data_IF_002291042900
#
_entry.id   IF_002291042900
#
_cell.length_a   1.000
_cell.length_b   1.000
_cell.length_c   1.000
_cell.angle_alpha   90.00
_cell.angle_beta   90.00
_cell.angle_gamma   90.00
#
_symmetry.space_group_name_H-M   'P 1'
#
loop_
_entity.id
_entity.type
_entity.pdbx_description
1 polymer ?
#
# COMPACT_ATOMS: atom_id res chain seq x y z
N UNK A 1 7.38 -18.81 25.37
CA UNK A 1 7.58 -18.54 23.54
C UNK A 1 7.54 -17.07 23.44
N UNK A 2 8.37 -16.12 22.59
CA UNK A 2 8.23 -14.96 23.04
C UNK A 2 8.61 -14.50 21.45
N UNK A 3 7.64 -13.81 20.74
CA UNK A 3 7.25 -13.18 19.35
C UNK A 3 7.41 -12.04 19.21
N UNK A 4 8.54 -11.01 19.08
CA UNK A 4 9.14 -9.72 18.99
C UNK A 4 8.61 -9.28 17.55
N UNK A 5 7.64 -8.45 17.56
CA UNK A 5 7.84 -7.56 16.06
C UNK A 5 8.87 -6.51 16.61
N UNK A 6 10.25 -5.93 15.51
CA UNK A 6 11.08 -4.76 16.13
C UNK A 6 9.97 -3.58 15.90
N UNK A 7 10.56 -2.48 16.12
CA UNK A 7 10.62 -1.07 16.02
C UNK A 7 10.93 -1.08 14.28
N UNK A 8 9.75 -0.41 13.74
CA UNK A 8 10.02 0.02 12.34
C UNK A 8 10.28 1.41 12.17
N UNK A 9 11.68 1.56 11.35
CA UNK A 9 11.49 3.32 11.12
C UNK A 9 11.84 3.32 9.31
N UNK A 10 11.48 4.39 8.64
CA UNK A 10 12.26 4.48 7.39
C UNK A 10 13.68 4.35 7.19
N UNK A 11 14.19 4.03 5.96
CA UNK A 11 15.72 3.61 6.05
C UNK A 11 16.38 5.14 5.87
N UNK A 12 17.74 5.41 6.39
CA UNK A 12 18.48 7.02 6.40
C UNK A 12 18.79 7.29 5.50
N UNK A 13 18.42 7.03 3.76
CA UNK A 13 19.09 6.68 2.53
C UNK A 13 17.30 7.91 2.64
N UNK A 14 16.11 7.70 3.30
CA UNK A 14 15.28 8.52 3.18
C UNK A 14 14.73 9.67 4.41
N UNK A 15 15.10 9.18 5.41
CA UNK A 15 14.78 9.88 6.63
C UNK A 15 15.79 11.21 6.61
N UNK A 16 17.21 10.87 6.47
CA UNK A 16 18.28 12.04 5.70
C UNK A 16 18.05 12.55 4.82
N UNK A 17 17.62 12.69 3.92
CA UNK A 17 17.29 13.23 2.69
C UNK A 17 15.87 14.59 2.91
N UNK A 18 16.06 15.49 1.54
CA UNK A 18 15.37 16.30 1.36
C UNK A 18 14.08 16.50 1.04
N UNK A 19 13.95 15.23 1.19
CA UNK A 19 12.37 14.35 0.66
C UNK A 19 11.41 14.27 1.87
N UNK A 20 11.95 14.36 2.95
CA UNK A 20 11.17 14.40 4.27
C UNK A 20 10.64 15.78 4.63
N UNK A 21 9.37 15.91 4.65
CA UNK A 21 9.02 16.72 5.94
C UNK A 21 7.99 16.25 6.99
N UNK A 22 8.43 16.55 8.20
CA UNK A 22 8.09 15.83 9.81
C UNK A 22 8.74 14.39 9.64
N UNK A 23 7.57 13.50 9.74
CA UNK A 23 7.84 12.28 10.62
C UNK A 23 8.99 11.05 10.03
N UNK A 24 9.79 11.61 8.98
CA UNK A 24 11.01 11.07 9.09
C UNK A 24 10.46 10.04 7.85
N UNK A 25 9.56 10.08 7.08
CA UNK A 25 8.96 9.54 5.95
C UNK A 25 9.37 10.27 4.44
N UNK A 26 8.80 9.65 3.72
CA UNK A 26 9.06 10.63 2.45
C UNK A 26 7.48 11.34 2.45
N UNK A 27 7.49 12.88 1.99
CA UNK A 27 6.62 13.45 2.29
C UNK A 27 6.08 13.30 1.03
N UNK A 28 5.03 12.94 0.57
CA UNK A 28 3.97 13.01 -0.57
C UNK A 28 2.39 13.72 -0.57
N UNK A 29 2.03 13.97 -1.67
CA UNK A 29 0.56 13.97 -1.65
C UNK A 29 -0.23 12.48 -1.63
N UNK A 30 -0.98 12.36 -0.87
CA UNK A 30 -1.93 11.35 -0.14
C UNK A 30 -2.71 10.60 -1.27
N UNK A 31 -2.92 11.95 -2.31
CA UNK A 31 -3.79 11.35 -3.61
C UNK A 31 -3.07 10.80 -4.43
N UNK A 32 -2.21 11.70 -4.72
CA UNK A 32 -1.24 11.69 -6.46
C UNK A 32 0.21 10.82 -6.61
N UNK A 33 0.37 10.78 -5.02
CA UNK A 33 1.80 10.19 -4.99
C UNK A 33 3.24 10.90 -5.17
N UNK A 34 3.09 12.28 -5.71
CA UNK A 34 4.42 13.02 -5.90
C UNK A 34 4.21 13.82 -4.64
N UNK A 35 5.63 14.20 -4.96
CA UNK A 35 6.17 14.90 -3.19
C UNK A 35 5.99 15.94 -3.66
N UNK A 36 5.50 16.39 -2.04
CA UNK A 36 5.11 17.94 -1.71
C UNK A 36 6.21 19.08 -1.87
N UNK A 37 7.00 19.09 -2.33
CA UNK A 37 7.91 19.35 -2.74
C UNK A 37 9.03 19.38 -3.67
N UNK A 38 9.10 18.47 -4.68
CA UNK A 38 9.41 18.18 -5.90
C UNK A 38 8.93 17.75 -7.13
N UNK A 39 8.34 18.49 -7.98
CA UNK A 39 7.20 18.40 -8.71
C UNK A 39 7.81 16.95 -9.84
N UNK A 40 8.77 17.15 -9.79
CA UNK A 40 9.63 15.65 -10.98
C UNK A 40 9.77 14.13 -9.82
N UNK A 41 9.30 14.14 -8.20
CA UNK A 41 9.64 13.00 -7.63
C UNK A 41 8.25 12.49 -6.97
N UNK A 42 8.09 11.26 -7.44
CA UNK A 42 7.16 10.17 -6.72
C UNK A 42 8.06 9.30 -5.79
N UNK A 43 6.50 8.70 -4.60
CA UNK A 43 6.85 7.69 -3.69
C UNK A 43 5.94 7.07 -3.90
N UNK A 44 6.15 5.36 -3.26
CA UNK A 44 5.41 4.63 -3.07
C UNK A 44 5.39 3.61 -2.09
N UNK A 45 4.47 2.70 -1.35
CA UNK A 45 5.11 1.97 -0.26
C UNK A 45 4.96 2.77 0.90
N UNK A 46 6.07 1.59 1.92
CA UNK A 46 6.58 1.63 2.96
C UNK A 46 7.37 3.25 3.22
N UNK A 47 7.96 3.54 2.47
CA UNK A 47 8.67 4.95 2.78
C UNK A 47 7.97 5.98 2.69
N UNK A 48 6.83 5.96 2.56
CA UNK A 48 5.96 7.02 2.37
C UNK A 48 5.18 7.34 3.48
N UNK A 49 5.08 9.00 3.52
CA UNK A 49 3.95 9.15 4.61
C UNK A 49 2.41 9.08 4.18
N UNK A 50 2.22 8.29 3.67
CA UNK A 50 0.43 7.92 3.07
C UNK A 50 -0.18 7.15 4.15
N UNK A 51 -0.82 8.05 4.77
CA UNK A 51 -1.99 7.52 5.65
C UNK A 51 -2.51 6.09 5.57
N UNK A 52 -2.37 5.50 5.31
CA UNK A 52 -2.98 3.86 5.21
C UNK A 52 -1.70 2.67 5.65
N UNK A 53 -2.96 1.34 5.67
CA UNK A 53 -1.62 0.37 6.44
C UNK A 53 -0.52 0.05 5.25
N UNK A 54 0.34 -0.14 5.88
CA UNK A 54 1.78 -0.39 4.81
C UNK A 54 2.08 -1.55 4.16
N UNK A 55 1.57 -2.25 3.28
CA UNK A 55 1.36 -3.29 2.95
C UNK A 55 1.35 -3.25 1.44
N UNK A 56 2.27 -5.29 1.11
CA UNK A 56 2.26 -5.23 -0.45
C UNK A 56 0.63 -5.10 -1.49
N UNK A 57 -0.48 -5.18 -1.12
CA UNK A 57 -1.70 -4.47 -1.28
C UNK A 57 -1.42 -2.62 -1.88
N UNK A 58 -1.23 -2.34 -0.80
CA UNK A 58 -1.38 -0.88 -0.77
C UNK A 58 -0.41 -0.67 -1.95
N UNK A 59 0.91 -1.17 -1.69
CA UNK A 59 1.61 -0.81 -3.19
C UNK A 59 1.18 -1.03 -4.71
N UNK A 60 0.64 -1.84 -4.54
CA UNK A 60 -0.20 -2.61 -6.07
C UNK A 60 -1.44 -1.46 -6.29
N UNK A 61 -2.35 -1.03 -5.30
CA UNK A 61 -3.03 -0.12 -6.06
C UNK A 61 -2.11 1.86 -5.69
N UNK A 62 -1.15 1.62 -5.03
CA UNK A 62 -0.30 3.00 -5.95
C UNK A 62 0.28 3.05 -6.93
N UNK A 63 0.87 1.75 -7.27
CA UNK A 63 1.47 1.44 -8.56
C UNK A 63 0.95 1.96 -9.98
N UNK A 64 -0.63 1.62 -10.05
CA UNK A 64 -1.22 2.22 -11.31
C UNK A 64 -1.09 3.89 -10.90
N UNK A 65 -1.34 4.07 -9.52
CA UNK A 65 -1.25 5.52 -9.82
C UNK A 65 -0.11 6.72 -9.92
N UNK A 66 1.12 5.84 -9.23
CA UNK A 66 2.19 6.56 -9.89
C UNK A 66 2.61 6.57 -10.65
N UNK A 67 2.59 5.51 -11.72
CA UNK A 67 2.56 5.17 -13.29
C UNK A 67 1.83 6.03 -13.91
N UNK A 68 0.28 6.43 -13.88
CA UNK A 68 -0.04 7.83 -14.60
C UNK A 68 -0.04 9.11 -14.34
N UNK A 69 0.38 9.12 -12.97
CA UNK A 69 0.76 10.25 -12.91
C UNK A 69 2.43 10.75 -13.33
N UNK A 70 2.96 10.10 -13.19
CA UNK A 70 4.21 10.21 -13.82
C UNK A 70 4.45 10.53 -15.41
N UNK A 71 3.51 9.55 -15.90
CA UNK A 71 3.75 9.89 -17.35
C UNK A 71 3.00 10.88 -17.74
N UNK A 72 2.16 11.71 -16.88
CA UNK A 72 1.18 12.71 -17.24
C UNK A 72 2.36 14.09 -17.05
N UNK A 73 3.35 14.18 -15.73
CA UNK A 73 4.41 14.77 -14.59
C UNK A 73 4.96 14.98 -16.60
N UNK A 74 5.44 13.96 -17.12
CA UNK A 74 6.21 13.78 -18.24
C UNK A 74 5.79 14.88 -19.18
N UNK A 75 4.75 14.89 -19.87
CA UNK A 75 3.81 15.31 -20.51
C UNK A 75 3.31 16.45 -20.17
N UNK A 76 4.11 17.54 -18.78
CA UNK A 76 3.34 18.50 -18.57
C UNK A 76 2.30 18.53 -18.21
N UNK A 77 1.50 17.91 -18.30
CA UNK A 77 -0.10 17.91 -18.04
C UNK A 77 -0.61 17.23 -16.42
N UNK A 78 -1.71 17.95 -16.13
CA UNK A 78 -2.39 18.41 -14.62
C UNK A 78 -2.00 16.56 -13.89
N UNK A 79 -2.29 15.96 -12.95
CA UNK A 79 -1.85 14.90 -12.68
C UNK A 79 -3.59 14.43 -12.58
N UNK A 80 -4.24 13.56 -12.90
CA UNK A 80 -5.50 13.27 -13.06
C UNK A 80 -5.96 11.73 -11.87
N UNK A 81 -5.29 10.81 -11.64
CA UNK A 81 -4.93 9.39 -10.97
C UNK A 81 -5.21 9.89 -9.67
N UNK A 82 -6.00 9.72 -9.16
CA UNK A 82 -6.08 9.38 -7.62
C UNK A 82 -5.77 8.37 -6.43
N UNK A 83 -5.28 8.28 -5.53
CA UNK A 83 -5.60 7.13 -4.33
C UNK A 83 -5.84 7.31 -3.96
N UNK A 84 -6.65 6.45 -3.57
CA UNK A 84 -7.80 6.99 -2.33
C UNK A 84 -7.65 5.88 -1.13
N UNK A 85 -6.47 5.15 -1.04
CA UNK A 85 -5.77 4.31 0.72
C UNK A 85 -6.07 3.28 0.30
N UNK A 86 -6.71 2.56 -0.78
CA UNK A 86 -6.96 0.96 -0.37
C UNK A 86 -5.76 0.19 0.23
N UNK A 87 -5.49 -0.63 0.93
CA UNK A 87 -5.04 -1.52 1.28
C UNK A 87 -5.84 -2.59 1.65
N UNK A 88 -4.87 -4.07 1.67
CA UNK A 88 -5.14 -5.21 2.21
C UNK A 88 -4.58 -6.17 3.10
N UNK A 89 -4.95 -6.81 4.07
CA UNK A 89 -4.57 -7.49 5.45
C UNK A 89 -4.96 -8.84 5.33
N UNK A 90 -4.44 -9.57 4.85
CA UNK A 90 -5.33 -11.21 5.01
C UNK A 90 -4.64 -11.67 6.40
N UNK A 91 -5.53 -11.52 7.19
CA UNK A 91 -5.39 -12.24 8.34
C UNK A 91 -5.84 -13.87 8.90
N UNK A 92 -4.33 -14.29 8.79
CA UNK A 92 -4.11 -15.77 9.33
C UNK A 92 -4.70 -15.97 10.59
N UNK A 93 -6.05 -16.41 10.93
CA UNK A 93 -6.29 -16.82 12.25
C UNK A 93 -6.27 -18.25 12.93
N UNK A 94 -5.84 -19.17 12.19
CA UNK A 94 -5.87 -20.24 12.19
C UNK A 94 -4.44 -20.84 10.63
N UNK A 95 -4.38 -22.26 10.95
CA UNK A 95 -4.19 -23.39 9.77
C UNK A 95 -5.53 -23.49 9.19
N UNK A 96 -5.56 -23.41 8.22
CA UNK A 96 -6.22 -23.17 7.02
C UNK A 96 -7.42 -22.22 7.35
N UNK A 97 -7.62 -21.21 8.13
CA UNK A 97 -8.07 -19.93 8.41
C UNK A 97 -7.48 -18.80 8.54
N UNK A 98 -8.18 -18.00 7.63
CA UNK A 98 -7.98 -16.42 7.44
C UNK A 98 -9.02 -15.52 6.91
N UNK A 99 -8.93 -14.17 7.95
CA UNK A 99 -10.06 -13.19 7.30
C UNK A 99 -9.26 -12.34 6.12
N UNK A 100 -9.92 -11.66 4.96
CA UNK A 100 -9.43 -11.03 4.43
C UNK A 100 -10.01 -9.62 4.78
N UNK A 101 -8.76 -8.61 5.43
CA UNK A 101 -9.42 -7.04 5.74
C UNK A 101 -8.78 -6.48 4.58
N UNK A 102 -10.15 -5.44 3.86
CA UNK A 102 -10.13 -4.66 3.02
C UNK A 102 -10.46 -3.30 3.18
N UNK A 103 -9.81 -2.05 3.25
CA UNK A 103 -10.08 -0.94 3.06
C UNK A 103 -9.64 0.59 2.96
N UNK A 104 -9.95 1.41 2.85
CA UNK A 104 -9.36 2.75 2.66
C UNK A 104 -8.82 3.65 3.99
N UNK A 105 -8.98 5.30 3.32
CA UNK A 105 -8.58 5.81 4.19
C UNK A 105 -9.43 6.83 5.07
N UNK A 106 -10.66 6.21 4.94
CA UNK A 106 -11.78 6.22 5.61
C UNK A 106 -11.59 5.33 6.74
N UNK A 107 -10.94 4.46 6.43
CA UNK A 107 -10.89 3.26 7.39
C UNK A 107 -12.48 2.15 7.18
N UNK A 108 -12.69 2.50 5.74
CA UNK A 108 -14.06 1.98 5.91
C UNK A 108 -14.21 0.41 4.98
N UNK A 109 -14.43 -0.89 5.53
CA UNK A 109 -14.78 -1.75 4.57
C UNK A 109 -14.44 -1.54 2.87
N UNK A 110 -13.80 -1.71 2.26
CA UNK A 110 -13.43 -2.30 0.74
C UNK A 110 -13.45 -3.31 -0.05
N UNK A 111 -14.33 -4.57 0.52
CA UNK A 111 -14.43 -6.05 0.47
C UNK A 111 -14.14 -6.00 -1.28
N UNK A 112 -13.21 -6.69 -2.05
CA UNK A 112 -13.16 -7.15 -3.31
C UNK A 112 -14.20 -8.20 -3.63
N UNK A 113 -15.06 -9.02 -2.68
CA UNK A 113 -15.61 -10.48 -2.96
C UNK A 113 -17.19 -10.12 -2.83
N UNK A 114 -18.53 -10.30 -3.27
CA UNK A 114 -19.45 -10.28 -2.95
C UNK A 114 -20.09 -11.30 -1.55
N UNK A 115 -18.67 -11.75 -0.61
CA UNK A 115 -19.35 -11.99 0.76
C UNK A 115 -18.26 -11.54 1.40
N UNK A 116 -19.06 -11.23 2.61
CA UNK A 116 -18.95 -10.99 3.84
C UNK A 116 -17.09 -11.45 4.54
N UNK A 117 -16.44 -10.80 4.19
CA UNK A 117 -14.58 -11.02 4.00
C UNK A 117 -14.17 -10.97 5.79
N UNK A 118 -15.04 -10.06 6.83
CA UNK A 118 -15.34 -10.00 8.14
C UNK A 118 -14.94 -11.31 8.85
N UNK A 119 -15.41 -12.59 8.46
CA UNK A 119 -15.83 -13.80 8.59
C UNK A 119 -14.73 -14.52 8.48
N UNK A 120 -13.90 -15.63 9.15
CA UNK A 120 -13.23 -16.73 9.01
C UNK A 120 -13.37 -17.40 7.73
N UNK A 121 -12.60 -17.24 6.50
CA UNK A 121 -12.93 -18.41 6.16
C UNK A 121 -11.35 -19.26 5.51
N UNK A 122 -11.77 -20.44 5.00
CA UNK A 122 -10.67 -21.73 4.59
C UNK A 122 -10.36 -20.66 3.41
N UNK A 123 -11.04 -20.56 2.25
CA UNK A 123 -10.97 -19.81 1.03
C UNK A 123 -9.81 -18.55 1.20
N UNK A 124 -9.69 -17.49 2.40
CA UNK A 124 -8.50 -16.49 2.42
C UNK A 124 -7.83 -16.68 3.07
N UNK A 125 -7.40 -18.31 3.24
CA UNK A 125 -6.31 -18.69 3.84
C UNK A 125 -5.37 -19.04 2.90
N UNK A 126 -6.21 -19.76 1.74
CA UNK A 126 -5.32 -20.46 0.76
C UNK A 126 -5.55 -19.36 -0.70
N UNK A 127 -6.47 -18.36 -0.43
CA UNK A 127 -5.58 -17.08 -1.15
C UNK A 127 -4.23 -16.33 -0.69
N UNK A 128 -4.38 -15.98 0.58
CA UNK A 128 -2.49 -15.64 1.38
C UNK A 128 -2.05 -16.37 0.88
N UNK A 129 -1.89 -17.92 0.87
CA UNK A 129 -0.78 -19.01 0.82
C UNK A 129 -0.55 -19.42 -0.67
N UNK A 130 -1.39 -19.44 -1.64
CA UNK A 130 -1.14 -20.25 -3.17
C UNK A 130 -1.40 -19.01 -3.86
N UNK A 131 -2.10 -18.36 -3.60
CA UNK A 131 -2.40 -17.49 -5.29
C UNK A 131 -1.96 -15.89 -4.88
N UNK A 132 -1.17 -15.54 -3.89
CA UNK A 132 -1.16 -13.95 -3.83
C UNK A 132 0.31 -14.06 -4.23
N UNK A 133 1.42 -15.45 -3.50
CA UNK A 133 2.43 -15.34 -4.70
C UNK A 133 2.86 -15.34 -5.63
N UNK A 134 1.72 -16.25 -6.63
CA UNK A 134 2.03 -16.84 -7.91
C UNK A 134 1.55 -15.22 -8.15
N UNK A 135 0.35 -14.47 -7.95
CA UNK A 135 0.31 -12.96 -8.22
C UNK A 135 1.53 -12.00 -8.15
N UNK A 136 1.98 -11.78 -7.05
CA UNK A 136 3.23 -11.42 -7.02
C UNK A 136 4.44 -11.38 -7.75
N UNK A 137 5.27 -12.77 -8.30
CA UNK A 137 5.70 -12.72 -8.94
C UNK A 137 5.59 -12.77 -10.56
N UNK A 138 4.35 -13.42 -10.39
CA UNK A 138 4.37 -13.28 -11.98
C UNK A 138 3.10 -12.25 -12.66
N UNK A 139 2.57 -11.32 -12.28
CA UNK A 139 1.76 -9.72 -12.66
C UNK A 139 2.49 -8.89 -11.90
N UNK A 140 2.68 -8.51 -10.57
CA UNK A 140 2.99 -7.23 -10.08
C UNK A 140 4.64 -6.81 -10.37
N UNK A 141 5.62 -7.86 -10.03
CA UNK A 141 6.40 -7.51 -10.75
C UNK A 141 7.17 -7.20 -12.28
#
# INVERSE_FOLDING_TARGET
>A
MLHVTPPMVPPPSIRESPLVFGSGFMDVNKNTLQSTKFENVFGIGDCTNVPTSKTMAAVAGQSGVVAQNLKLAMKGKILTQGYYGYTSCPLVTGYNKGILAEFNYEMLPEETLPIDQGKERVLFYYVKKDILPILYWNFML
#
